data_IF_055859568686
#
_entry.id   IF_055859568686
#
_cell.length_a   1.000
_cell.length_b   1.000
_cell.length_c   1.000
_cell.angle_alpha   90.00
_cell.angle_beta   90.00
_cell.angle_gamma   90.00
#
_symmetry.space_group_name_H-M   'P 1'
#
loop_
_entity.id
_entity.type
_entity.pdbx_description
1 polymer ?
#
# COMPACT_ATOMS: atom_id res chain seq x y z
N UNK A 1 8.17 1.85 -27.78
CA UNK A 1 8.18 2.12 -26.14
C UNK A 1 7.12 2.50 -25.94
N UNK A 2 6.17 1.60 -27.12
CA UNK A 2 4.64 1.79 -27.68
C UNK A 2 3.77 2.69 -26.69
N UNK A 3 3.92 1.82 -25.34
CA UNK A 3 2.35 1.90 -24.69
C UNK A 3 2.27 3.19 -23.70
N UNK A 4 3.97 3.64 -23.38
CA UNK A 4 3.78 5.04 -22.71
C UNK A 4 3.70 6.68 -23.75
N UNK A 5 4.38 6.25 -24.74
CA UNK A 5 4.11 6.98 -25.90
C UNK A 5 2.43 7.43 -25.89
N UNK A 6 1.83 6.34 -26.46
CA UNK A 6 0.27 6.70 -26.50
C UNK A 6 -0.42 6.98 -25.13
N UNK A 7 -0.33 6.75 -24.29
CA UNK A 7 -0.69 6.76 -22.78
C UNK A 7 -0.27 8.25 -22.46
N UNK A 8 0.94 9.12 -22.69
CA UNK A 8 1.31 10.21 -23.02
C UNK A 8 0.17 11.47 -23.52
N UNK A 9 -0.45 10.43 -25.01
CA UNK A 9 -1.31 11.44 -25.80
C UNK A 9 -2.50 11.78 -24.95
N UNK A 10 -2.68 11.63 -23.59
CA UNK A 10 -4.19 11.61 -22.84
C UNK A 10 -3.34 12.74 -21.22
N UNK A 11 -2.40 13.48 -21.53
CA UNK A 11 -1.68 13.99 -20.53
C UNK A 11 -1.62 15.69 -20.64
N UNK A 12 -1.39 16.69 -20.02
CA UNK A 12 -1.90 17.95 -19.90
C UNK A 12 -0.96 18.66 -21.08
N UNK A 13 -0.11 18.27 -21.32
CA UNK A 13 1.42 18.44 -22.35
C UNK A 13 0.15 18.46 -23.96
N UNK A 14 -0.82 17.91 -24.33
CA UNK A 14 -1.31 17.63 -25.69
C UNK A 14 -2.38 18.55 -25.62
N UNK A 15 -2.53 19.04 -26.66
CA UNK A 15 -3.98 19.88 -27.38
C UNK A 15 -5.29 19.30 -27.13
N UNK A 16 -5.26 17.89 -26.74
CA UNK A 16 -6.96 17.38 -26.89
C UNK A 16 -7.04 16.67 -25.13
N UNK A 17 -6.05 17.67 -24.52
CA UNK A 17 -6.41 17.03 -22.93
C UNK A 17 -7.64 16.98 -22.51
N UNK A 18 -8.46 18.21 -22.77
CA UNK A 18 -9.98 18.30 -22.11
C UNK A 18 -10.40 17.40 -22.99
N UNK A 19 -10.53 17.27 -23.80
CA UNK A 19 -11.29 16.43 -25.00
C UNK A 19 -11.33 15.02 -24.41
N UNK A 20 -10.35 14.49 -23.88
CA UNK A 20 -9.82 13.12 -23.44
C UNK A 20 -10.55 13.20 -21.97
N UNK A 21 -10.86 14.15 -21.05
CA UNK A 21 -11.17 14.26 -19.82
C UNK A 21 -12.77 14.01 -20.16
N UNK A 22 -13.33 14.58 -21.23
CA UNK A 22 -14.97 14.62 -21.80
C UNK A 22 -15.07 13.05 -21.93
N UNK A 23 -14.11 12.08 -22.90
CA UNK A 23 -13.72 11.02 -23.44
C UNK A 23 -14.19 10.05 -22.39
N UNK A 24 -12.89 10.22 -20.76
CA UNK A 24 -13.37 9.28 -20.00
C UNK A 24 -13.97 9.37 -18.66
N UNK A 25 -14.63 10.41 -18.59
CA UNK A 25 -16.01 10.63 -17.69
C UNK A 25 -17.23 10.03 -18.39
N UNK A 26 -17.42 10.18 -20.24
CA UNK A 26 -18.24 9.58 -20.41
C UNK A 26 -18.25 8.00 -20.55
N UNK A 27 -16.80 7.41 -20.32
CA UNK A 27 -16.71 5.93 -20.30
C UNK A 27 -16.70 5.64 -18.60
N UNK A 28 -16.19 6.10 -18.10
CA UNK A 28 -15.99 6.17 -16.09
C UNK A 28 -17.32 6.91 -15.94
N UNK A 29 -18.60 6.48 -15.49
CA UNK A 29 -19.21 6.98 -15.01
C UNK A 29 -18.90 7.52 -13.14
N UNK A 30 -18.90 6.87 -12.93
CA UNK A 30 -17.57 7.27 -11.13
C UNK A 30 -16.36 8.13 -11.35
N UNK A 31 -16.46 8.28 -12.49
CA UNK A 31 -15.12 9.43 -12.47
C UNK A 31 -15.33 10.55 -11.81
N UNK A 32 -14.60 10.68 -10.91
CA UNK A 32 -14.89 11.80 -9.65
C UNK A 32 -14.28 13.21 -10.60
N UNK A 33 -13.41 13.44 -11.04
CA UNK A 33 -12.73 14.45 -11.69
C UNK A 33 -12.88 14.46 -13.13
N UNK A 34 -13.41 15.90 -14.04
CA UNK A 34 -13.47 16.20 -15.67
C UNK A 34 -12.61 15.84 -16.20
N UNK A 35 -11.08 16.13 -15.60
CA UNK A 35 -10.08 16.34 -16.42
C UNK A 35 -9.32 14.83 -16.64
N UNK A 36 -8.35 14.43 -17.88
CA UNK A 36 -7.67 13.24 -17.74
C UNK A 36 -6.97 12.84 -16.39
N UNK A 37 -7.16 11.41 -15.61
CA UNK A 37 -5.85 11.17 -14.76
C UNK A 37 -5.13 9.49 -15.70
N UNK A 38 -4.19 9.69 -14.91
CA UNK A 38 -3.20 8.76 -15.68
C UNK A 38 -3.88 7.25 -15.29
N UNK A 39 -4.59 7.05 -14.37
CA UNK A 39 -5.18 5.53 -14.24
C UNK A 39 -6.35 5.52 -14.98
N UNK A 40 -7.16 6.49 -15.30
CA UNK A 40 -8.52 6.41 -16.21
C UNK A 40 -8.12 6.10 -17.29
N UNK A 41 -6.62 6.86 -17.70
CA UNK A 41 -5.94 6.29 -19.18
C UNK A 41 -5.90 5.85 -19.66
N UNK A 42 -4.99 4.71 -18.81
CA UNK A 42 -4.22 3.49 -18.71
C UNK A 42 -5.62 2.41 -18.67
N UNK A 43 -6.86 2.49 -18.04
CA UNK A 43 -7.71 1.78 -18.27
C UNK A 43 -8.46 1.45 -19.61
N UNK A 44 -8.62 3.34 -19.75
CA UNK A 44 -9.49 3.15 -21.25
C UNK A 44 -8.63 2.15 -22.16
N UNK A 45 -7.11 2.53 -22.52
CA UNK A 45 -6.36 2.02 -23.26
C UNK A 45 -6.37 0.59 -23.18
N UNK A 46 -6.54 -0.26 -21.98
CA UNK A 46 -6.18 -1.78 -21.90
C UNK A 46 -7.49 -1.94 -22.08
N UNK A 47 -9.03 -1.20 -21.93
CA UNK A 47 -10.37 -1.49 -22.56
C UNK A 47 -10.06 -1.40 -24.03
N UNK A 48 -9.84 -0.67 -24.63
CA UNK A 48 -9.75 -0.22 -26.27
C UNK A 48 -9.28 -0.95 -26.97
N UNK A 49 -7.71 -0.99 -26.64
CA UNK A 49 -7.00 -1.99 -27.39
C UNK A 49 -6.42 -3.25 -26.73
N UNK A 50 -7.23 -4.11 -26.49
CA UNK A 50 -6.88 -5.08 -25.29
C UNK A 50 -5.80 -6.05 -25.81
N UNK A 51 -6.10 -6.60 -27.83
CA UNK A 51 -5.24 -6.90 -28.18
C UNK A 51 -3.76 -6.60 -27.84
N UNK A 52 -3.63 -4.99 -27.83
CA UNK A 52 -2.18 -4.74 -28.46
C UNK A 52 -1.30 -4.60 -26.86
N UNK A 53 -2.46 -4.36 -25.75
CA UNK A 53 -1.78 -4.11 -24.43
C UNK A 53 -2.10 -4.80 -23.65
N UNK A 54 -4.02 -5.23 -23.58
CA UNK A 54 -4.04 -6.32 -22.68
C UNK A 54 -3.56 -7.63 -22.52
N UNK A 55 -3.55 -8.51 -23.50
CA UNK A 55 -2.44 -9.08 -23.89
C UNK A 55 -1.38 -9.73 -23.28
N UNK A 56 -0.50 -8.85 -22.79
CA UNK A 56 0.72 -8.43 -22.11
C UNK A 56 0.81 -7.14 -20.88
N UNK A 57 -0.69 -7.72 -20.39
CA UNK A 57 -1.40 -6.77 -18.67
C UNK A 57 -1.20 -7.66 -18.08
N UNK A 58 -0.50 -7.67 -17.19
CA UNK A 58 -0.89 -8.27 -16.10
C UNK A 58 -1.80 -7.73 -14.83
N UNK A 59 -2.39 -8.23 -14.15
CA UNK A 59 -3.82 -7.71 -13.52
C UNK A 59 -3.70 -8.26 -11.96
N UNK A 60 -2.40 -7.74 -10.98
CA UNK A 60 -2.28 -8.44 -10.17
C UNK A 60 -3.66 -8.55 -8.44
N UNK A 61 -3.40 -9.53 -8.39
CA UNK A 61 -4.91 -9.14 -7.12
C UNK A 61 -4.67 -11.04 -6.37
N UNK A 62 -3.18 -11.57 -6.62
CA UNK A 62 -2.48 -12.10 -5.53
C UNK A 62 -2.20 -11.84 -4.10
N UNK A 63 -1.84 -10.52 -4.71
CA UNK A 63 -1.32 -10.08 -3.57
C UNK A 63 -1.74 -8.22 -3.77
N UNK A 64 -1.81 -7.76 -2.48
CA UNK A 64 -1.82 -6.56 -1.98
C UNK A 64 -0.19 -5.39 -2.36
N UNK A 65 -0.09 -5.40 -4.43
CA UNK A 65 0.61 -4.10 -4.59
C UNK A 65 0.20 -3.06 -4.62
N UNK A 66 -1.27 -2.89 -4.94
CA UNK A 66 -1.78 -1.77 -4.87
C UNK A 66 -2.86 -1.89 -3.69
N UNK A 67 -3.31 -1.32 -2.26
CA UNK A 67 -4.71 -1.51 -1.39
C UNK A 67 -4.85 -0.23 -0.92
N UNK A 68 -6.57 0.14 -1.01
CA UNK A 68 -6.93 1.07 -0.72
C UNK A 68 -6.82 0.97 0.69
N UNK A 69 -5.99 2.17 1.92
CA UNK A 69 -5.70 2.65 2.85
C UNK A 69 -6.99 1.95 3.98
N UNK A 70 -8.03 2.55 3.68
CA UNK A 70 -9.02 2.34 4.34
C UNK A 70 -9.53 1.30 4.80
N UNK A 71 -9.69 0.51 3.94
CA UNK A 71 -9.50 -1.23 4.23
C UNK A 71 -8.91 -1.65 5.00
N UNK A 72 -7.31 -1.31 4.40
CA UNK A 72 -5.85 -1.83 4.87
C UNK A 72 -5.92 -1.63 6.57
N UNK A 73 -5.76 -0.55 7.03
CA UNK A 73 -5.17 0.14 8.56
C UNK A 73 -6.25 -0.66 9.29
N UNK A 74 -7.38 -1.16 9.10
CA UNK A 74 -8.15 -1.77 9.70
C UNK A 74 -7.37 -3.01 9.95
N UNK A 75 -6.90 -3.98 9.61
CA UNK A 75 -5.96 -5.43 9.53
C UNK A 75 -4.97 -4.83 10.64
N UNK A 76 -4.54 -3.93 10.39
CA UNK A 76 -3.07 -3.55 11.44
C UNK A 76 -2.88 -4.16 12.85
N UNK A 77 -4.10 -3.92 13.50
CA UNK A 77 -4.27 -4.22 15.41
C UNK A 77 -3.88 -5.82 15.23
N UNK A 78 -5.09 -6.24 14.33
CA UNK A 78 -4.86 -8.16 14.14
C UNK A 78 -3.74 -8.42 13.60
N UNK A 79 -2.89 -7.97 12.76
CA UNK A 79 -2.02 -8.30 11.97
C UNK A 79 -0.65 -8.29 13.18
N UNK A 80 -0.55 -6.82 14.65
CA UNK A 80 0.40 -6.82 15.20
C UNK A 80 -0.30 -8.05 16.18
N UNK A 81 -1.10 -8.13 16.34
CA UNK A 81 -1.01 -9.06 17.49
C UNK A 81 -0.79 -10.70 16.92
N UNK A 82 -1.00 -11.07 15.60
CA UNK A 82 -0.55 -12.12 14.92
C UNK A 82 0.70 -12.21 14.91
N UNK A 83 1.78 -10.96 14.86
CA UNK A 83 3.18 -11.10 15.27
C UNK A 83 3.51 -11.37 16.16
N UNK A 84 2.62 -10.53 17.55
CA UNK A 84 3.57 -10.59 18.49
C UNK A 84 3.20 -11.92 19.40
N UNK A 85 2.26 -12.72 18.97
CA UNK A 85 2.00 -13.94 19.25
C UNK A 85 3.29 -14.70 18.95
N UNK A 86 3.39 -15.32 17.78
CA UNK A 86 4.22 -15.42 16.81
C UNK A 86 5.71 -15.86 17.62
N UNK A 87 6.00 -14.40 18.22
CA UNK A 87 7.23 -14.01 18.38
C UNK A 87 7.07 -14.53 19.89
N UNK A 88 6.34 -14.46 20.93
CA UNK A 88 5.92 -15.31 21.91
C UNK A 88 6.28 -16.91 22.14
N UNK A 89 5.81 -17.53 20.99
CA UNK A 89 5.64 -18.48 20.90
C UNK A 89 7.22 -19.50 20.23
N UNK A 90 7.96 -18.56 19.74
CA UNK A 90 9.35 -18.82 19.33
C UNK A 90 10.67 -17.54 19.73
N UNK A 91 11.21 -18.07 20.27
CA UNK A 91 12.56 -16.96 21.20
C UNK A 91 13.16 -17.07 19.60
N UNK A 92 13.36 -17.75 18.85
CA UNK A 92 14.54 -17.48 17.74
C UNK A 92 13.60 -16.09 16.91
N UNK A 93 12.50 -16.25 16.68
CA UNK A 93 11.80 -14.98 16.11
C UNK A 93 11.82 -13.71 16.69
N UNK A 94 12.25 -13.22 18.33
CA UNK A 94 12.86 -12.33 19.35
C UNK A 94 14.15 -12.50 19.39
N UNK A 95 15.15 -12.62 19.05
CA UNK A 95 16.64 -12.31 18.50
C UNK A 95 17.18 -11.10 18.05
N UNK A 96 18.11 -10.31 18.78
CA UNK A 96 18.31 -8.94 18.19
C UNK A 96 19.10 -9.41 16.79
N UNK A 97 19.44 -9.40 15.87
CA UNK A 97 19.87 -9.50 14.38
C UNK A 97 20.86 -8.39 13.97
N UNK A 98 21.52 -8.05 14.93
CA UNK A 98 22.88 -7.23 14.59
C UNK A 98 23.86 -7.82 13.97
N UNK A 99 24.09 -8.94 13.85
CA UNK A 99 24.73 -9.99 13.20
C UNK A 99 24.17 -11.08 12.78
N UNK A 100 24.52 -11.32 11.39
CA UNK A 100 24.85 -12.23 10.42
C UNK A 100 23.68 -13.63 10.91
N UNK A 101 22.62 -14.01 11.15
CA UNK A 101 21.88 -14.93 10.74
C UNK A 101 20.38 -14.60 10.42
N UNK A 102 21.04 -14.52 8.84
CA UNK A 102 19.28 -14.25 7.99
C UNK A 102 18.83 -15.04 7.51
N UNK A 103 18.88 -16.57 7.39
CA UNK A 103 18.69 -17.99 6.99
C UNK A 103 17.58 -18.46 7.49
N UNK A 104 17.60 -18.38 8.73
CA UNK A 104 16.57 -19.28 9.85
C UNK A 104 15.71 -18.89 10.25
N UNK A 105 15.54 -17.17 10.17
CA UNK A 105 14.47 -16.62 10.52
C UNK A 105 13.67 -16.44 9.45
N UNK A 106 14.06 -16.25 8.02
CA UNK A 106 13.41 -16.30 6.66
C UNK A 106 12.23 -17.65 6.91
N UNK A 107 13.21 -18.78 6.85
CA UNK A 107 11.98 -20.04 6.72
C UNK A 107 11.40 -20.24 8.15
N UNK A 108 11.51 -20.05 8.93
CA UNK A 108 10.49 -19.92 10.27
C UNK A 108 9.48 -19.26 10.59
N UNK A 109 9.62 -17.78 9.92
CA UNK A 109 8.82 -17.14 9.55
C UNK A 109 7.68 -17.28 8.87
N UNK A 110 8.23 -18.62 7.26
CA UNK A 110 7.13 -18.46 6.27
C UNK A 110 6.38 -19.66 6.74
N UNK A 111 6.94 -20.65 7.80
CA UNK A 111 5.78 -21.41 8.09
C UNK A 111 4.82 -21.13 9.18
N UNK A 112 5.07 -20.18 10.07
CA UNK A 112 4.17 -19.54 10.54
C UNK A 112 3.39 -18.25 10.05
N UNK A 113 3.40 -17.90 8.73
CA UNK A 113 3.19 -17.51 7.81
C UNK A 113 1.70 -18.07 6.92
N UNK A 114 2.19 -19.08 6.70
CA UNK A 114 1.14 -20.73 6.23
C UNK A 114 -0.58 -20.60 7.16
N UNK A 115 -1.37 -19.98 5.94
CA UNK A 115 -2.86 -20.18 6.70
C UNK A 115 -3.20 -18.61 7.47
N UNK A 116 -1.86 -17.63 7.90
CA UNK A 116 -2.08 -16.56 8.52
C UNK A 116 -2.39 -15.52 7.74
N UNK A 117 -3.38 -14.08 7.74
CA UNK A 117 -3.91 -13.13 7.26
C UNK A 117 -2.60 -13.13 6.59
N UNK A 118 -2.48 -12.59 5.57
CA UNK A 118 -0.87 -12.03 5.20
C UNK A 118 -1.10 -10.32 4.90
N UNK A 119 0.02 -9.20 5.56
CA UNK A 119 -0.55 -8.09 5.22
C UNK A 119 -0.01 -7.53 4.03
N UNK A 120 -0.64 -6.54 3.90
CA UNK A 120 -0.41 -5.55 2.74
C UNK A 120 1.14 -5.37 2.44
N UNK A 121 0.96 -5.69 1.15
CA UNK A 121 2.48 -5.02 0.68
C UNK A 121 2.04 -3.59 0.50
N UNK A 122 1.69 -2.77 -0.06
CA UNK A 122 1.36 -1.41 -0.29
C UNK A 122 0.27 -0.82 0.38
N UNK A 123 0.24 -0.08 1.56
CA UNK A 123 -0.76 1.07 1.85
C UNK A 123 -1.06 1.88 1.47
N UNK A 124 -1.89 2.40 0.20
CA UNK A 124 -2.23 3.23 -0.41
C UNK A 124 -2.82 4.45 -0.31
N UNK A 125 -2.92 5.55 0.17
CA UNK A 125 -3.44 6.66 0.90
C UNK A 125 -3.61 7.52 -0.30
N UNK A 126 -4.65 6.87 -1.26
CA UNK A 126 -5.09 7.65 -2.56
C UNK A 126 -6.40 9.11 -1.75
N UNK A 127 -6.57 9.82 -1.80
CA UNK A 127 -7.20 11.07 -1.56
C UNK A 127 -7.29 11.79 -0.90
N UNK A 128 -5.75 11.31 0.18
CA UNK A 128 -5.49 12.08 1.12
C UNK A 128 -4.62 12.81 1.26
N UNK A 129 -3.91 13.20 -0.20
CA UNK A 129 -3.66 14.32 -0.46
C UNK A 129 -2.64 15.57 0.28
N UNK A 130 -1.84 15.50 1.61
CA UNK A 130 -1.12 15.85 2.66
C UNK A 130 -0.60 17.13 2.34
N UNK A 131 0.07 17.08 1.04
CA UNK A 131 0.40 18.51 0.61
C UNK A 131 -0.21 19.64 0.22
N UNK A 132 -1.31 19.82 -0.24
CA UNK A 132 -2.20 20.69 -1.13
C UNK A 132 -3.50 20.58 0.19
N UNK A 133 -3.87 19.83 1.17
CA UNK A 133 -4.76 19.96 1.68
C UNK A 133 -5.82 19.59 1.38
N UNK A 134 -6.13 19.41 -0.08
CA UNK A 134 -7.40 19.12 -0.51
C UNK A 134 -7.94 17.66 -0.60
N UNK A 135 -7.97 17.20 0.36
CA UNK A 135 -8.58 15.68 0.82
C UNK A 135 -9.61 15.60 0.17
N UNK A 136 -9.62 14.04 -0.07
CA UNK A 136 -11.14 13.82 -0.64
C UNK A 136 -12.51 14.37 0.18
N UNK A 137 -13.06 14.79 0.46
CA UNK A 137 -14.50 15.24 1.56
C UNK A 137 -15.14 14.14 2.34
N UNK A 138 -14.95 12.87 1.80
CA UNK A 138 -15.41 11.29 2.17
C UNK A 138 -14.47 11.33 3.85
N UNK A 139 -12.91 11.72 3.59
CA UNK A 139 -11.76 11.70 4.96
C UNK A 139 -11.97 12.63 5.37
N UNK A 140 -12.17 12.34 7.07
CA UNK A 140 -12.65 13.81 7.94
C UNK A 140 -11.78 14.15 8.60
N UNK A 141 -11.02 14.95 8.91
CA UNK A 141 -10.37 15.89 10.34
C UNK A 141 -8.95 15.24 9.79
N UNK A 142 -8.14 14.78 10.77
CA UNK A 142 -6.75 14.71 10.32
C UNK A 142 -6.94 12.92 10.80
N UNK A 143 -7.86 12.01 9.99
CA UNK A 143 -7.71 11.08 9.78
C UNK A 143 -6.72 9.98 9.36
N UNK A 144 -7.06 10.91 7.81
CA UNK A 144 -5.47 10.63 6.44
C UNK A 144 -4.41 10.20 7.81
N UNK A 145 -3.70 11.88 8.24
CA UNK A 145 -2.32 12.03 9.26
C UNK A 145 -2.54 10.96 9.96
N UNK A 146 -2.77 10.44 10.95
CA UNK A 146 -3.56 9.42 12.18
C UNK A 146 -2.73 8.39 11.40
N UNK A 147 -4.07 7.79 10.26
CA UNK A 147 -3.42 6.59 9.73
C UNK A 147 -2.41 6.59 9.07
N UNK A 148 -2.07 7.74 8.31
CA UNK A 148 -0.08 7.65 7.83
C UNK A 148 0.89 7.16 8.68
N UNK A 149 0.86 7.91 9.79
CA UNK A 149 1.42 7.25 11.23
C UNK A 149 1.18 5.96 11.82
N UNK A 150 -0.34 5.53 11.76
CA UNK A 150 -0.39 4.40 12.35
C UNK A 150 0.61 3.39 11.20
N UNK A 151 0.44 3.35 9.62
CA UNK A 151 0.93 2.88 8.57
C UNK A 151 2.72 2.86 8.78
N UNK A 152 2.89 3.79 9.21
CA UNK A 152 4.55 4.07 8.97
C UNK A 152 5.03 3.12 10.30
N UNK A 153 4.27 3.70 11.94
CA UNK A 153 4.75 2.50 12.49
C UNK A 153 4.80 1.13 12.28
N UNK A 154 3.52 0.16 11.86
CA UNK A 154 3.67 -0.90 11.47
C UNK A 154 4.13 -1.46 10.29
N UNK A 155 5.12 -0.57 9.84
CA UNK A 155 6.33 -0.63 8.31
C UNK A 155 7.62 -0.96 9.19
N UNK A 156 7.21 0.36 10.34
CA UNK A 156 8.71 0.25 11.33
C UNK A 156 9.09 -0.57 12.13
N UNK A 157 8.42 -1.07 12.87
CA UNK A 157 8.08 -2.33 13.32
C UNK A 157 8.72 -3.22 12.91
N UNK A 158 8.62 -3.70 11.76
CA UNK A 158 9.19 -4.28 11.08
C UNK A 158 10.83 -4.48 10.89
N UNK A 159 11.15 -3.67 10.87
CA UNK A 159 12.85 -2.57 10.84
C UNK A 159 13.18 -2.72 12.27
N UNK A 160 12.31 -2.23 13.08
CA UNK A 160 13.09 -1.36 14.70
C UNK A 160 13.32 -2.85 15.49
N UNK A 161 12.41 -4.14 15.08
CA UNK A 161 12.29 -5.35 16.01
C UNK A 161 13.79 -5.98 15.43
N UNK A 162 14.65 -6.13 14.44
CA UNK A 162 15.88 -6.39 14.18
C UNK A 162 16.96 -5.26 15.14
N UNK A 163 16.52 -4.30 15.97
CA UNK A 163 17.02 -4.22 16.56
C UNK A 163 16.88 -3.95 18.08
N UNK A 164 16.07 -4.84 18.57
CA UNK A 164 15.29 -5.33 19.89
C UNK A 164 14.80 -4.16 20.28
N UNK A 165 13.87 -2.88 19.57
CA UNK A 165 12.69 -2.73 19.48
C UNK A 165 11.43 -2.23 18.96
N UNK A 166 10.31 -1.89 19.34
CA UNK A 166 8.99 -1.77 18.81
C UNK A 166 8.44 -0.36 19.45
N UNK A 167 7.42 0.01 18.66
CA UNK A 167 6.16 0.93 18.74
C UNK A 167 5.70 -0.06 19.55
N UNK A 168 5.13 0.20 20.73
CA UNK A 168 3.85 -0.73 21.45
C UNK A 168 2.86 -0.13 21.14
N UNK A 169 2.29 0.96 20.51
CA UNK A 169 1.26 1.52 20.38
C UNK A 169 1.56 2.25 18.73
N UNK A 170 1.00 1.98 17.64
CA UNK A 170 0.81 2.34 16.60
C UNK A 170 0.56 3.40 16.06
N UNK A 171 -0.42 4.48 17.49
CA UNK A 171 -0.78 5.59 17.33
C UNK A 171 0.32 6.75 18.01
N UNK A 172 1.37 6.14 18.34
CA UNK A 172 2.27 7.04 18.62
C UNK A 172 3.58 6.68 18.05
N UNK A 173 4.92 7.19 18.64
CA UNK A 173 6.18 8.12 17.95
C UNK A 173 6.91 7.10 19.13
N UNK A 174 6.52 6.65 20.05
CA UNK A 174 7.73 6.16 21.23
C UNK A 174 7.56 4.87 20.80
N UNK A 175 9.10 4.78 20.96
CA UNK A 175 9.79 3.08 20.52
C UNK A 175 10.29 2.63 22.17
N UNK A 176 9.75 1.64 22.18
CA UNK A 176 10.27 0.63 23.48
C UNK A 176 10.98 -0.51 23.42
N UNK A 177 11.87 -1.40 24.24
CA UNK A 177 12.74 -2.39 24.57
C UNK A 177 11.38 -3.22 24.52
N UNK A 178 11.82 -4.65 22.88
CA UNK A 178 10.94 -5.58 22.60
C UNK A 178 11.21 -6.55 24.33
N UNK A 179 9.83 -6.88 24.62
CA UNK A 179 9.61 -7.56 25.83
C UNK A 179 10.65 -8.47 26.25
N UNK A 180 11.19 -8.98 27.55
CA UNK A 180 12.74 -9.80 27.32
C UNK A 180 11.40 -10.56 28.18
N UNK A 181 11.47 -12.54 27.67
CA UNK A 181 10.82 -13.54 28.40
C UNK A 181 11.55 -13.70 29.83
#
# INVERSE_FOLDING_TARGET
MDLIEEWALMGPQTQNFEKWGKTLTSVFKDKPFPLPDYQSALIYLLFTDKKRWGDKTYLESEYYLNSYWEATVKMYDNLTGSYTEMEMNDKVLRTRHAEKVKGLEAWESKKYRKGRERGPFVTHFTGCQPCNGEHNPQYKGETCWNEMKRALNFADNQVLRNFGFVHPDLSSSDVSNLPKL
#
